data_IF_590577730959
#
_entry.id   IF_590577730959
#
_cell.length_a   1.000
_cell.length_b   1.000
_cell.length_c   1.000
_cell.angle_alpha   90.00
_cell.angle_beta   90.00
_cell.angle_gamma   90.00
#
_symmetry.space_group_name_H-M   'P 1'
#
loop_
_entity.id
_entity.type
_entity.pdbx_description
1 polymer ?
#
# COMPACT_ATOMS: atom_id res chain seq x y z
N UNK A 1 31.80 16.30 2.00
CA UNK A 1 31.91 16.17 3.52
C UNK A 1 30.54 15.41 3.71
N UNK A 2 29.99 14.30 3.71
CA UNK A 2 28.98 13.59 3.78
C UNK A 2 29.31 13.60 5.73
N UNK A 3 27.81 14.03 6.54
CA UNK A 3 27.74 14.03 7.48
C UNK A 3 28.35 12.61 8.44
N UNK A 4 28.53 12.74 9.76
CA UNK A 4 28.79 11.35 10.70
C UNK A 4 27.21 10.82 10.32
N UNK A 5 27.09 9.19 9.98
CA UNK A 5 25.64 8.97 10.36
C UNK A 5 24.99 9.31 11.45
N UNK A 6 23.63 9.52 11.48
CA UNK A 6 22.93 10.18 12.58
C UNK A 6 21.73 11.00 11.70
N UNK A 7 21.10 11.51 12.43
CA UNK A 7 19.45 12.14 12.07
C UNK A 7 19.35 12.59 10.51
N UNK A 8 20.40 12.32 10.06
CA UNK A 8 20.54 12.76 8.20
C UNK A 8 20.75 11.41 7.18
N UNK A 9 20.50 10.25 8.12
CA UNK A 9 20.57 9.11 7.24
C UNK A 9 19.46 8.42 7.98
N UNK A 10 18.38 8.06 6.69
CA UNK A 10 17.27 7.67 6.97
C UNK A 10 17.03 6.34 6.36
N UNK A 11 16.87 5.24 6.99
CA UNK A 11 16.04 4.04 6.52
C UNK A 11 14.72 3.51 6.19
N UNK A 12 14.30 2.85 5.66
CA UNK A 12 12.95 2.30 5.22
C UNK A 12 12.29 1.33 6.23
N UNK A 13 11.45 1.35 7.30
CA UNK A 13 11.02 -0.06 7.73
C UNK A 13 9.93 -0.67 7.33
N UNK A 14 9.41 -1.48 7.04
CA UNK A 14 8.43 -1.89 6.75
C UNK A 14 7.79 -3.20 8.17
N UNK A 15 6.33 -3.21 8.09
CA UNK A 15 5.61 -4.21 8.47
C UNK A 15 4.82 -4.65 7.82
N UNK A 16 4.48 -6.13 7.45
CA UNK A 16 3.80 -6.82 6.78
C UNK A 16 2.77 -7.44 7.30
N UNK A 17 1.59 -7.04 6.98
CA UNK A 17 0.56 -8.83 7.52
C UNK A 17 0.12 -9.44 6.62
N UNK A 18 0.13 -10.78 6.89
CA UNK A 18 -0.30 -11.78 6.06
C UNK A 18 -0.74 -12.90 6.72
N UNK A 19 -1.75 -13.75 5.77
CA UNK A 19 -3.10 -14.78 6.52
C UNK A 19 -2.54 -15.90 5.33
N UNK A 20 -2.68 -16.86 5.78
CA UNK A 20 -2.62 -18.19 4.88
C UNK A 20 -3.58 -18.41 4.42
N UNK A 21 -3.42 -18.93 2.89
CA UNK A 21 -4.55 -18.64 2.07
C UNK A 21 -5.81 -17.42 1.81
N UNK A 22 -4.70 -16.30 2.00
CA UNK A 22 -5.50 -15.17 2.55
C UNK A 22 -5.19 -14.41 1.22
N UNK A 23 -6.40 -13.02 1.34
CA UNK A 23 -5.97 -11.43 1.12
C UNK A 23 -6.01 -10.79 2.45
N UNK A 24 -4.74 -10.24 2.60
CA UNK A 24 -4.97 -9.09 3.69
C UNK A 24 -5.55 -7.57 2.64
N UNK A 25 -6.31 -6.69 3.49
CA UNK A 25 -6.11 -5.68 2.57
C UNK A 25 -6.48 -4.16 3.67
N UNK A 26 -5.76 -3.38 3.84
CA UNK A 26 -6.39 -1.95 4.48
C UNK A 26 -7.81 -1.58 4.24
N UNK A 27 -8.22 -1.02 5.34
CA UNK A 27 -9.76 -0.19 4.92
C UNK A 27 -9.59 1.45 4.85
N UNK A 28 -10.10 2.01 3.74
CA UNK A 28 -9.37 3.41 3.88
C UNK A 28 -9.74 4.72 4.95
N UNK A 29 -10.60 3.72 5.55
CA UNK A 29 -10.69 4.79 6.33
C UNK A 29 -10.39 4.74 8.23
N UNK A 30 -9.31 3.77 8.08
CA UNK A 30 -8.32 3.42 9.07
C UNK A 30 -7.11 3.91 9.07
N UNK A 31 -6.82 4.77 7.91
CA UNK A 31 -5.31 5.32 7.76
C UNK A 31 -5.01 6.53 9.08
N UNK A 32 -6.00 7.27 9.32
CA UNK A 32 -5.86 8.09 10.78
C UNK A 32 -5.17 7.14 11.74
N UNK A 33 -5.74 5.92 12.06
CA UNK A 33 -5.84 5.78 13.09
C UNK A 33 -5.05 4.75 13.02
N UNK A 34 -3.93 4.37 11.72
CA UNK A 34 -3.36 3.19 11.20
C UNK A 34 -1.59 4.41 12.07
N UNK A 35 -1.62 5.88 11.66
CA UNK A 35 -0.81 6.55 11.88
C UNK A 35 -0.52 6.69 13.18
N UNK A 36 -2.13 6.71 14.19
CA UNK A 36 -1.99 6.84 15.92
C UNK A 36 -1.45 5.87 16.44
N UNK A 37 -2.03 4.34 15.82
CA UNK A 37 -1.23 3.27 16.40
C UNK A 37 0.06 3.10 16.24
N UNK A 38 0.48 3.52 15.25
CA UNK A 38 1.82 2.84 14.61
C UNK A 38 2.64 3.71 14.07
N UNK A 39 2.90 4.76 14.34
CA UNK A 39 3.50 5.85 14.43
C UNK A 39 3.33 6.91 16.34
N UNK A 40 2.57 6.41 16.62
CA UNK A 40 2.26 7.13 17.79
C UNK A 40 1.77 8.44 17.89
N UNK A 41 1.29 9.00 16.29
CA UNK A 41 1.17 10.12 16.43
C UNK A 41 -0.48 10.69 17.30
N UNK A 42 -0.67 11.62 17.44
CA UNK A 42 -1.84 12.39 18.23
C UNK A 42 -2.92 12.56 17.46
N UNK A 43 -4.26 11.67 17.18
CA UNK A 43 -5.12 11.41 16.92
C UNK A 43 -5.96 12.56 16.08
N UNK A 44 -5.53 13.95 16.77
CA UNK A 44 -6.72 14.79 16.14
C UNK A 44 -5.23 15.68 15.23
N UNK A 45 -4.00 15.31 14.95
CA UNK A 45 -2.79 15.72 13.76
C UNK A 45 -3.60 14.72 13.10
N UNK A 46 -3.69 13.20 13.22
CA UNK A 46 -3.44 11.66 11.71
C UNK A 46 -4.81 12.45 11.30
N UNK A 47 -5.98 13.09 12.20
CA UNK A 47 -7.03 13.42 11.15
C UNK A 47 -7.30 14.76 10.35
N UNK A 48 -6.22 15.76 10.55
CA UNK A 48 -5.97 16.45 9.44
C UNK A 48 -4.92 16.10 8.41
N UNK A 49 -4.00 15.18 8.60
CA UNK A 49 -3.31 14.51 7.45
C UNK A 49 -4.32 13.74 6.80
N UNK A 50 -5.02 13.41 7.44
CA UNK A 50 -6.00 12.05 6.21
C UNK A 50 -7.09 12.91 5.75
N UNK A 51 -7.10 14.40 5.70
CA UNK A 51 -8.17 15.00 4.71
C UNK A 51 -7.87 14.82 3.51
N UNK A 52 -9.07 14.81 2.44
CA UNK A 52 -9.40 14.87 0.89
C UNK A 52 -8.46 15.76 0.34
N UNK A 53 -7.67 15.34 -0.55
CA UNK A 53 -7.00 16.49 -1.19
C UNK A 53 -5.91 17.28 -0.63
N UNK A 54 -5.93 16.87 0.59
CA UNK A 54 -4.67 17.17 1.06
C UNK A 54 -3.07 16.85 0.41
N UNK A 55 -2.49 18.06 0.10
CA UNK A 55 -1.09 17.48 -1.06
C UNK A 55 -0.16 16.35 -0.70
N UNK A 56 -0.05 16.33 0.36
CA UNK A 56 0.95 15.33 1.07
C UNK A 56 0.14 14.00 1.34
N UNK A 57 -1.02 14.12 1.38
CA UNK A 57 -1.49 12.63 1.65
C UNK A 57 -2.10 12.11 0.12
N UNK A 58 -1.92 11.02 -0.51
CA UNK A 58 -2.60 9.88 -1.84
C UNK A 58 -3.44 9.22 -1.35
N UNK A 59 -4.59 8.60 -1.66
CA UNK A 59 -4.90 7.52 -1.64
C UNK A 59 -5.23 6.68 -2.58
N UNK A 60 -4.89 5.61 -2.39
CA UNK A 60 -4.58 4.87 -3.39
C UNK A 60 -5.84 3.52 -3.65
N UNK A 61 -6.25 3.55 -4.37
CA UNK A 61 -7.47 2.86 -4.21
C UNK A 61 -7.01 1.12 -4.79
N UNK A 62 -7.24 0.27 -4.42
CA UNK A 62 -7.07 -0.86 -4.88
C UNK A 62 -8.56 -1.67 -5.63
N UNK A 63 -8.19 -2.34 -6.74
CA UNK A 63 -9.00 -2.80 -7.77
C UNK A 63 -10.20 -2.57 -7.70
N UNK A 64 -10.04 -0.72 -7.62
CA UNK A 64 -11.45 0.16 -7.63
C UNK A 64 -12.21 0.50 -6.80
N UNK A 65 -11.92 -0.49 -5.49
CA UNK A 65 -12.93 -0.48 -4.90
C UNK A 65 -12.51 0.95 -3.61
N UNK A 66 -13.15 1.48 -3.11
CA UNK A 66 -13.13 2.96 -2.30
C UNK A 66 -12.51 2.26 -1.29
N UNK A 67 -13.54 1.40 -0.35
CA UNK A 67 -12.94 0.96 0.55
C UNK A 67 -12.02 0.12 1.06
N UNK A 68 -11.02 -0.06 0.85
CA UNK A 68 -9.93 -1.17 0.32
C UNK A 68 -8.90 -0.54 -0.35
N UNK A 69 -8.08 0.74 0.24
CA UNK A 69 -6.83 0.92 -0.35
C UNK A 69 -5.91 1.85 0.56
N UNK A 70 -4.89 2.17 -0.28
CA UNK A 70 -3.66 2.18 0.54
C UNK A 70 -3.44 3.70 0.93
N UNK A 71 -2.38 4.21 0.97
CA UNK A 71 -1.85 5.70 0.91
C UNK A 71 -0.34 6.20 0.64
N UNK A 72 -0.27 6.89 0.40
CA UNK A 72 1.47 7.04 0.37
C UNK A 72 1.31 8.51 1.02
N UNK A 73 2.03 8.93 2.19
CA UNK A 73 2.70 10.12 2.50
C UNK A 73 3.75 10.57 2.72
N UNK A 74 3.53 11.89 2.37
CA UNK A 74 5.29 12.22 1.83
C UNK A 74 5.61 13.47 2.85
N UNK A 75 6.18 14.18 3.73
CA UNK A 75 6.87 15.47 4.48
C UNK A 75 7.97 15.32 4.02
N UNK A 76 7.88 17.09 3.78
CA UNK A 76 9.32 17.54 3.29
C UNK A 76 10.16 18.54 4.48
N UNK A 77 9.45 18.71 5.91
CA UNK A 77 9.18 20.32 6.59
C UNK A 77 8.48 19.58 7.95
N UNK A 78 7.72 18.62 7.97
CA UNK A 78 7.19 18.14 9.63
C UNK A 78 7.09 16.94 9.07
N UNK A 79 7.81 16.35 10.84
CA UNK A 79 8.15 14.70 10.94
C UNK A 79 6.83 14.45 11.70
N UNK A 80 6.46 12.93 10.79
CA UNK A 80 5.15 12.26 11.40
C UNK A 80 5.82 11.36 12.64
N UNK A 81 4.54 11.71 13.43
CA UNK A 81 4.78 10.78 14.69
C UNK A 81 5.91 10.87 15.57
N UNK A 82 6.03 10.19 16.54
CA UNK A 82 6.79 10.17 17.66
C UNK A 82 8.33 9.63 16.94
N UNK A 83 8.03 8.56 15.67
CA UNK A 83 9.23 7.97 15.29
C UNK A 83 9.97 9.05 14.38
N UNK A 84 9.38 10.08 14.03
CA UNK A 84 9.96 10.88 13.11
C UNK A 84 9.96 10.79 11.82
N UNK A 85 8.92 9.76 11.16
CA UNK A 85 8.97 9.55 9.60
C UNK A 85 9.02 10.96 8.90
N UNK A 86 9.83 10.32 7.71
CA UNK A 86 9.64 11.67 6.86
C UNK A 86 8.35 11.00 5.54
N UNK A 87 8.16 9.88 5.64
CA UNK A 87 7.62 8.95 4.09
C UNK A 87 7.14 7.98 4.97
N UNK A 88 5.54 7.63 4.40
CA UNK A 88 4.62 6.49 5.08
C UNK A 88 4.26 6.20 3.81
N UNK A 89 4.36 4.48 3.33
CA UNK A 89 3.51 3.99 2.57
C UNK A 89 2.85 3.24 2.94
N UNK A 90 1.43 3.18 2.79
CA UNK A 90 0.60 1.82 3.34
C UNK A 90 0.33 1.21 2.16
N UNK A 91 0.03 -0.14 1.31
CA UNK A 91 0.12 -0.55 0.47
C UNK A 91 -0.66 -2.28 0.45
N UNK A 92 -1.17 -2.81 -0.27
CA UNK A 92 -1.04 -4.24 -0.85
C UNK A 92 -0.24 -5.00 -2.26
N UNK A 93 0.69 -5.92 -1.50
CA UNK A 93 1.76 -6.87 -1.93
C UNK A 93 1.08 -7.44 -3.80
N UNK A 94 -0.55 -7.36 -3.54
CA UNK A 94 -1.27 -7.81 -5.11
C UNK A 94 -0.57 -6.94 -6.21
N UNK A 95 -0.81 -5.32 -6.08
CA UNK A 95 -0.01 -4.79 -7.28
C UNK A 95 0.94 -5.45 -7.93
N UNK A 96 1.87 -6.02 -7.43
CA UNK A 96 3.15 -6.78 -8.05
C UNK A 96 2.86 -7.34 -9.18
N UNK A 97 1.67 -7.75 -8.99
CA UNK A 97 0.85 -8.69 -10.39
C UNK A 97 0.56 -8.05 -11.65
N UNK A 98 0.46 -6.93 -11.29
CA UNK A 98 -0.37 -6.13 -12.33
C UNK A 98 0.44 -4.89 -12.86
N UNK A 99 1.51 -5.10 -12.27
CA UNK A 99 2.62 -3.60 -12.59
C UNK A 99 3.43 -4.37 -13.30
N UNK A 100 3.89 -3.66 -14.62
CA UNK A 100 5.06 -3.52 -15.35
C UNK A 100 5.90 -2.41 -15.21
N UNK A 101 7.65 -2.33 -14.61
CA UNK A 101 8.11 -1.56 -14.79
C UNK A 101 8.65 -0.94 -15.57
N UNK A 102 8.23 -1.52 -17.02
CA UNK A 102 8.56 -1.32 -18.26
C UNK A 102 7.57 -0.39 -19.17
N UNK A 103 6.76 -0.31 -18.26
CA UNK A 103 4.98 0.14 -19.04
C UNK A 103 5.32 2.33 -18.45
N UNK A 104 4.96 2.86 -19.32
CA UNK A 104 4.45 4.47 -18.58
C UNK A 104 3.69 4.45 -17.16
N UNK A 105 4.01 4.68 -16.45
CA UNK A 105 2.78 4.78 -15.13
C UNK A 105 2.96 3.24 -14.36
N UNK A 106 3.89 2.35 -14.73
CA UNK A 106 4.24 1.53 -13.79
C UNK A 106 3.22 0.22 -14.37
N UNK A 107 2.31 0.55 -15.10
CA UNK A 107 1.05 -0.32 -15.23
C UNK A 107 0.77 -1.06 -16.40
N UNK A 108 0.11 -2.11 -16.36
CA UNK A 108 -0.61 -2.54 -17.86
C UNK A 108 -1.92 -1.71 -17.76
N UNK A 109 -1.79 -1.39 -19.00
CA UNK A 109 -2.96 -0.82 -19.86
C UNK A 109 -3.35 -1.10 -20.76
N UNK A 110 -4.47 -1.05 -21.61
CA UNK A 110 -5.59 -1.42 -22.36
C UNK A 110 -5.96 0.00 -22.65
N UNK A 111 -6.32 0.60 -24.15
CA UNK A 111 -7.15 1.49 -24.41
C UNK A 111 -8.39 1.12 -24.98
N UNK A 112 -9.60 2.11 -24.20
CA UNK A 112 -10.87 1.41 -25.63
C UNK A 112 -11.21 1.51 -26.95
N UNK A 113 -10.30 1.99 -27.66
CA UNK A 113 -9.60 1.87 -28.96
C UNK A 113 -9.41 0.35 -29.15
N UNK A 114 -8.09 0.23 -28.60
CA UNK A 114 -7.68 -1.18 -28.69
C UNK A 114 -8.70 -2.31 -27.78
N UNK A 115 -9.67 -2.27 -27.17
CA UNK A 115 -10.72 -2.97 -27.31
C UNK A 115 -11.39 -3.23 -27.60
N UNK A 116 -12.22 -2.36 -28.86
CA UNK A 116 -13.29 -2.15 -29.56
C UNK A 116 -12.15 -2.36 -31.18
N UNK A 117 -11.43 -1.97 -31.18
CA UNK A 117 -10.83 -2.49 -32.46
C UNK A 117 -11.16 -4.07 -33.06
N UNK A 118 -11.63 -3.87 -34.04
CA UNK A 118 -11.96 -5.71 -34.11
C UNK A 118 -10.44 -6.47 -34.19
N UNK A 119 -10.46 -7.24 -33.53
CA UNK A 119 -9.54 -8.16 -33.16
C UNK A 119 -10.15 -9.00 -34.43
N UNK A 120 -9.24 -9.46 -35.05
CA UNK A 120 -10.05 -10.27 -36.25
C UNK A 120 -10.26 -12.01 -35.72
N UNK A 121 -10.20 -11.96 -34.20
CA UNK A 121 -10.42 -12.98 -33.39
C UNK A 121 -11.63 -12.19 -32.45
N UNK A 122 -12.56 -13.73 -32.57
CA UNK A 122 -13.65 -13.22 -31.09
C UNK A 122 -13.35 -13.09 -29.64
N UNK A 123 -11.83 -12.83 -29.59
CA UNK A 123 -11.43 -13.39 -28.14
C UNK A 123 -10.59 -11.82 -28.17
N UNK A 124 -9.79 -11.32 -27.46
CA UNK A 124 -8.72 -10.22 -26.89
C UNK A 124 -7.83 -10.87 -26.51
N UNK A 125 -6.75 -10.67 -26.71
CA UNK A 125 -5.41 -11.76 -26.36
C UNK A 125 -5.24 -10.96 -25.08
N UNK A 126 -5.38 -9.46 -24.75
CA UNK A 126 -4.86 -8.65 -23.47
C UNK A 126 -5.86 -9.30 -22.58
N UNK A 127 -7.12 -9.25 -22.21
CA UNK A 127 -8.06 -9.40 -21.65
C UNK A 127 -7.99 -11.29 -21.53
N UNK A 128 -7.53 -11.76 -22.46
CA UNK A 128 -6.97 -13.04 -22.24
C UNK A 128 -5.84 -13.34 -21.05
N UNK A 129 -4.92 -13.03 -21.46
CA UNK A 129 -3.70 -13.06 -20.84
C UNK A 129 -3.67 -12.16 -19.37
N UNK A 130 -4.82 -11.15 -18.76
CA UNK A 130 -5.13 -10.59 -17.71
C UNK A 130 -5.76 -11.47 -17.04
N UNK A 131 -6.94 -12.24 -17.34
CA UNK A 131 -7.45 -13.60 -17.17
C UNK A 131 -6.79 -14.62 -16.70
N UNK A 132 -5.77 -15.01 -17.25
CA UNK A 132 -4.82 -16.23 -16.65
C UNK A 132 -3.80 -15.42 -15.58
N UNK A 133 -3.92 -14.50 -15.77
CA UNK A 133 -3.02 -13.88 -14.58
C UNK A 133 -3.79 -14.01 -13.02
N UNK A 134 -4.86 -13.50 -13.39
CA UNK A 134 -5.96 -13.13 -12.01
C UNK A 134 -6.28 -14.83 -11.48
N UNK A 135 -6.09 -15.57 -12.43
CA UNK A 135 -7.26 -17.09 -12.36
C UNK A 135 -5.66 -17.70 -11.50
N UNK A 136 -4.35 -17.64 -12.12
CA UNK A 136 -3.14 -18.10 -11.46
C UNK A 136 -2.91 -17.70 -10.25
N UNK A 137 -3.06 -16.47 -10.05
CA UNK A 137 -2.91 -15.80 -8.77
C UNK A 137 -3.77 -16.08 -7.48
N UNK A 138 -5.10 -16.42 -7.74
CA UNK A 138 -6.14 -17.22 -6.98
C UNK A 138 -5.69 -18.04 -6.71
N UNK A 139 -4.98 -18.88 -7.20
CA UNK A 139 -4.43 -20.33 -6.49
C UNK A 139 -2.87 -19.87 -5.46
N UNK A 140 -2.50 -19.23 -6.19
CA UNK A 140 -0.63 -18.90 -6.13
C UNK A 140 -0.47 -17.68 -5.06
N UNK A 141 -1.03 -16.81 -4.85
CA UNK A 141 -0.64 -15.75 -4.65
C UNK A 141 -1.76 -14.99 -3.51
N UNK A 142 -1.34 -15.37 -1.97
CA UNK A 142 -2.12 -14.39 -0.99
C UNK A 142 -1.56 -13.09 -1.36
N UNK A 143 -2.41 -12.49 -0.49
CA UNK A 143 -2.48 -10.68 -1.00
C UNK A 143 -1.70 -10.14 0.79
N UNK A 144 -0.77 -9.40 0.78
CA UNK A 144 -0.34 -8.99 2.01
C UNK A 144 -0.50 -7.74 2.23
N UNK A 145 -1.16 -6.91 3.67
CA UNK A 145 -1.24 -5.41 3.70
C UNK A 145 0.50 -5.14 4.18
N UNK A 146 0.82 -4.06 3.88
CA UNK A 146 1.79 -3.77 3.85
C UNK A 146 1.88 -1.97 4.64
N UNK A 147 2.81 -1.84 5.27
CA UNK A 147 2.87 -0.25 5.54
C UNK A 147 4.78 -0.52 5.82
N UNK A 148 4.95 0.81 5.04
CA UNK A 148 6.10 1.10 5.53
C UNK A 148 6.57 2.55 5.77
N UNK A 149 7.65 2.83 6.67
CA UNK A 149 8.03 3.95 7.14
C UNK A 149 9.50 4.40 6.80
N UNK A 150 9.83 5.40 6.30
CA UNK A 150 11.10 5.98 5.87
C UNK A 150 11.42 6.72 7.76
N UNK A 151 12.42 6.70 8.56
CA UNK A 151 12.70 6.83 9.50
C UNK A 151 13.86 7.18 10.02
N UNK A 152 14.63 8.09 10.57
CA UNK A 152 16.10 8.87 11.43
C UNK A 152 16.50 6.99 11.36
N UNK A 153 17.53 7.06 10.78
CA UNK A 153 18.41 5.57 11.44
C UNK A 153 18.29 5.07 13.51
N UNK A 154 18.45 6.53 13.97
CA UNK A 154 18.13 6.15 15.55
C UNK A 154 17.09 5.36 15.81
N UNK A 155 15.61 5.80 15.02
CA UNK A 155 14.39 4.96 15.55
C UNK A 155 13.97 3.86 14.84
N UNK A 156 14.93 3.19 14.40
CA UNK A 156 14.82 1.81 13.39
C UNK A 156 14.42 0.56 14.72
N UNK A 157 15.33 0.59 15.26
CA UNK A 157 14.69 -0.60 15.92
C UNK A 157 13.27 -0.65 17.03
N UNK A 158 12.87 0.63 17.37
CA UNK A 158 11.50 1.13 18.10
C UNK A 158 10.49 0.97 17.15
N UNK A 159 10.59 1.44 15.56
CA UNK A 159 9.27 1.42 14.97
C UNK A 159 8.93 0.14 14.81
N UNK A 160 7.35 0.11 14.96
CA UNK A 160 6.61 -1.08 14.78
C UNK A 160 6.86 -2.53 15.46
N UNK A 161 7.94 -2.31 16.50
CA UNK A 161 8.78 -3.43 17.20
C UNK A 161 7.55 -3.81 18.18
N UNK A 162 6.60 -2.94 18.53
CA UNK A 162 5.84 -3.48 19.83
C UNK A 162 3.97 -3.64 19.00
N UNK A 163 4.40 -4.12 17.87
CA UNK A 163 2.96 -3.56 17.81
C UNK A 163 2.23 -5.34 17.46
N UNK A 164 1.29 -5.24 18.35
CA UNK A 164 0.38 -6.39 18.55
C UNK A 164 -0.55 -7.16 17.17
N UNK A 165 -0.30 -7.97 17.09
CA UNK A 165 -1.79 -8.67 15.61
C UNK A 165 -3.26 -8.25 15.69
N UNK A 166 -3.22 -7.83 17.34
CA UNK A 166 -4.63 -7.55 17.74
C UNK A 166 -4.92 -6.28 16.97
N UNK A 167 -3.98 -5.23 17.21
CA UNK A 167 -4.36 -4.43 16.76
C UNK A 167 -4.70 -3.72 15.37
N UNK A 168 -4.53 -4.92 15.00
CA UNK A 168 -4.92 -4.63 13.19
C UNK A 168 -6.35 -4.88 12.27
N UNK A 169 -7.00 -5.45 13.81
CA UNK A 169 -8.28 -6.54 13.73
C UNK A 169 -9.57 -5.85 12.98
N UNK A 170 -8.98 -4.30 13.02
CA UNK A 170 -10.57 -3.19 12.85
C UNK A 170 -9.83 -2.42 11.97
N UNK A 171 -8.28 -2.82 11.72
CA UNK A 171 -8.15 -1.86 10.08
C UNK A 171 -7.49 -2.78 8.54
N UNK A 172 -8.08 -3.52 8.93
CA UNK A 172 -7.95 -4.66 7.69
C UNK A 172 -9.11 -5.42 7.50
N UNK A 173 -9.38 -5.73 5.85
CA UNK A 173 -10.15 -7.08 5.67
C UNK A 173 -9.41 -8.14 5.54
N UNK A 174 -10.13 -9.06 5.71
CA UNK A 174 -9.81 -10.26 5.60
C UNK A 174 -10.38 -11.32 5.10
N UNK A 175 -9.94 -11.74 3.84
CA UNK A 175 -10.82 -12.88 2.82
C UNK A 175 -10.05 -13.74 2.13
N UNK A 176 -10.51 -15.55 1.94
CA UNK A 176 -9.70 -15.93 0.88
C UNK A 176 -9.23 -15.14 -0.06
N UNK A 177 -8.10 -15.60 -0.39
CA UNK A 177 -7.29 -15.38 -1.48
C UNK A 177 -8.27 -15.45 -2.53
N UNK A 178 -9.41 -16.81 -2.90
CA UNK A 178 -9.59 -16.71 -4.60
C UNK A 178 -10.66 -15.64 -4.26
N UNK A 179 -11.32 -15.13 -3.54
CA UNK A 179 -12.23 -14.32 -3.66
C UNK A 179 -11.90 -12.96 -4.18
N UNK A 180 -10.94 -12.30 -3.77
CA UNK A 180 -10.07 -10.96 -4.04
C UNK A 180 -9.56 -11.08 -5.48
N UNK A 181 -8.97 -12.02 -5.83
CA UNK A 181 -8.44 -12.51 -7.41
C UNK A 181 -9.16 -12.83 -8.43
#
# INVERSE_FOLDING_TARGET
>A
MFSTPGDDVFVDVALELSVKEGAVMWHSDSHAVMLQRLLQMHQTEADKWMHFGYYNYKWDTCAHLTSVAGCHITTHTTLLGQFNATFVQIYTTDKCLTYDMWASNNAKFITAVNLIKKSKYTYNEFLGKLYSVFTDAAWHNNVHAQIEAQVPLANVEDVFADVPVASFSDLVYCVPQQDWW
#
